data_IF_773134339901
#
_entry.id   IF_773134339901
#
_cell.length_a   1.000
_cell.length_b   1.000
_cell.length_c   1.000
_cell.angle_alpha   90.00
_cell.angle_beta   90.00
_cell.angle_gamma   90.00
#
_symmetry.space_group_name_H-M   'P 1'
#
loop_
_entity.id
_entity.type
_entity.pdbx_description
1 polymer ?
#
# COMPACT_ATOMS: atom_id res chain seq x y z
N UNK A 1 -5.79 11.64 -10.88
CA UNK A 1 -5.37 12.49 -11.48
C UNK A 1 -4.66 13.19 -10.30
N UNK A 2 -4.73 13.59 -9.03
CA UNK A 2 -3.92 14.84 -8.56
C UNK A 2 -2.90 13.30 -7.75
N UNK A 3 -2.48 12.14 -7.72
CA UNK A 3 -1.38 11.35 -7.94
C UNK A 3 -0.30 11.54 -9.15
N UNK A 4 -0.67 11.51 -9.99
CA UNK A 4 0.03 11.86 -11.21
C UNK A 4 0.69 13.08 -11.04
N UNK A 5 -0.14 14.32 -10.55
CA UNK A 5 0.14 15.82 -10.91
C UNK A 5 1.09 15.85 -9.66
N UNK A 6 1.80 14.79 -8.68
CA UNK A 6 2.65 15.12 -7.78
C UNK A 6 1.86 16.17 -6.70
N UNK A 7 0.61 16.28 -6.27
CA UNK A 7 -0.05 17.06 -5.42
C UNK A 7 0.50 16.58 -4.11
N UNK A 8 1.17 15.11 -3.54
CA UNK A 8 1.13 14.10 -2.59
C UNK A 8 2.46 13.52 -2.71
N UNK A 9 3.42 13.09 -2.01
CA UNK A 9 4.58 12.41 -2.00
C UNK A 9 4.13 10.96 -1.23
N UNK A 10 3.42 10.82 -0.41
CA UNK A 10 3.18 10.35 0.93
C UNK A 10 1.51 9.99 1.20
N UNK A 11 1.16 8.58 1.39
CA UNK A 11 -0.28 8.56 1.34
C UNK A 11 -0.02 7.86 3.00
N UNK A 12 -0.41 8.26 3.89
CA UNK A 12 -0.81 7.84 5.46
C UNK A 12 -2.13 7.17 5.74
N UNK A 13 -2.52 5.73 5.97
CA UNK A 13 -3.14 4.87 6.40
C UNK A 13 -2.98 4.27 7.66
N UNK A 14 -4.31 4.33 8.63
CA UNK A 14 -3.94 3.35 9.92
C UNK A 14 -4.05 1.92 9.60
N UNK A 15 -4.76 1.34 8.52
CA UNK A 15 -4.96 0.12 8.42
C UNK A 15 -5.49 -0.11 7.21
N UNK A 16 -4.71 -1.41 6.39
CA UNK A 16 -4.67 -2.12 5.35
C UNK A 16 -6.60 -2.07 4.72
N UNK A 17 -7.07 -2.31 5.37
CA UNK A 17 -8.81 -3.01 5.12
C UNK A 17 -9.19 -1.48 4.90
N UNK A 18 -8.80 -0.11 4.96
CA UNK A 18 -9.27 1.29 4.88
C UNK A 18 -8.84 1.72 3.35
N UNK A 19 -7.62 1.31 2.55
CA UNK A 19 -7.23 1.14 1.54
C UNK A 19 -7.66 0.89 0.51
N UNK A 20 -8.07 -0.72 0.72
CA UNK A 20 -8.66 -1.29 -0.44
C UNK A 20 -9.63 -2.38 0.23
N UNK A 21 -10.51 -2.90 -0.59
CA UNK A 21 -11.47 -4.03 -0.22
C UNK A 21 -10.40 -5.44 -0.20
N UNK A 22 -10.10 -5.33 -1.37
CA UNK A 22 -9.36 -6.43 -2.11
C UNK A 22 -7.60 -6.74 -1.94
N UNK A 23 -6.94 -7.56 -1.80
CA UNK A 23 -5.74 -7.46 -1.96
C UNK A 23 -5.22 -7.48 -3.12
N UNK A 24 -5.64 -8.22 -4.10
CA UNK A 24 -5.68 -7.23 -5.28
C UNK A 24 -5.57 -6.16 -5.68
N UNK A 25 -6.40 -5.40 -5.30
CA UNK A 25 -6.83 -3.83 -5.67
C UNK A 25 -5.74 -3.23 -5.00
N UNK A 26 -5.08 -3.66 -3.79
CA UNK A 26 -4.10 -3.10 -2.66
C UNK A 26 -3.02 -3.34 -3.30
N UNK A 27 -2.38 -4.30 -3.69
CA UNK A 27 -0.73 -4.76 -4.78
C UNK A 27 -1.10 -3.53 -5.99
N UNK A 28 -2.52 -3.78 -6.94
CA UNK A 28 -2.37 -3.05 -7.95
C UNK A 28 -2.09 -1.50 -7.97
N UNK A 29 -2.98 -0.51 -6.76
CA UNK A 29 -2.50 0.79 -6.11
C UNK A 29 -1.37 0.97 -5.87
N UNK A 30 -0.79 -0.16 -4.84
CA UNK A 30 0.71 0.54 -4.21
C UNK A 30 1.68 0.31 -5.57
N UNK A 31 1.65 -0.76 -6.63
CA UNK A 31 2.27 -0.41 -7.61
C UNK A 31 2.06 0.52 -8.85
N UNK A 32 1.06 0.94 -8.43
CA UNK A 32 0.68 2.37 -9.62
C UNK A 32 1.27 3.76 -9.04
N UNK A 33 1.09 3.62 -7.47
CA UNK A 33 1.79 5.04 -7.24
C UNK A 33 3.26 5.19 -6.77
N UNK A 34 3.82 2.99 -6.91
CA UNK A 34 5.19 3.65 -6.41
C UNK A 34 5.73 4.12 -7.90
N UNK A 35 5.44 3.30 -9.09
CA UNK A 35 5.86 3.97 -10.25
C UNK A 35 5.14 5.47 -10.66
N UNK A 36 4.82 6.08 -9.78
CA UNK A 36 4.37 7.99 -9.87
C UNK A 36 5.45 8.48 -8.88
N UNK A 37 6.39 8.00 -7.75
CA UNK A 37 7.24 7.95 -6.88
C UNK A 37 6.54 8.77 -5.56
N UNK A 38 4.94 7.98 -5.40
CA UNK A 38 4.17 8.32 -4.26
C UNK A 38 4.40 6.76 -3.46
N UNK A 39 4.47 7.24 -1.95
CA UNK A 39 4.65 6.13 -0.94
C UNK A 39 3.29 6.01 -0.20
N UNK A 40 3.52 4.67 0.18
CA UNK A 40 1.91 5.03 1.35
C UNK A 40 2.96 3.91 2.49
N UNK A 41 2.24 4.52 3.75
CA UNK A 41 2.45 4.13 4.87
C UNK A 41 1.09 3.55 5.70
N UNK A 42 1.15 2.19 5.87
CA UNK A 42 0.52 2.22 6.63
C UNK A 42 0.73 1.72 8.23
N UNK A 43 -0.17 2.70 9.29
CA UNK A 43 0.69 2.82 10.63
C UNK A 43 0.43 1.45 11.94
N UNK A 44 -0.90 0.96 11.99
CA UNK A 44 -0.80 -0.18 12.78
C UNK A 44 0.44 -1.45 12.10
N UNK A 45 0.21 -1.92 10.74
CA UNK A 45 1.20 -2.59 10.23
C UNK A 45 2.74 -2.17 10.39
N UNK A 46 2.92 -1.01 10.90
CA UNK A 46 4.31 -0.44 10.44
C UNK A 46 5.00 -0.49 8.89
N UNK A 47 4.00 -1.09 8.07
CA UNK A 47 4.56 -1.05 6.08
C UNK A 47 4.54 0.21 5.38
N UNK A 48 5.72 0.53 4.86
CA UNK A 48 6.35 1.41 3.84
C UNK A 48 5.89 0.63 2.44
N UNK A 49 5.52 1.05 1.45
CA UNK A 49 5.58 0.69 0.39
C UNK A 49 7.04 1.26 -0.64
N UNK A 50 7.68 2.04 0.05
CA UNK A 50 8.86 2.21 -0.74
C UNK A 50 10.12 1.29 -0.42
N UNK A 51 10.20 0.73 0.83
CA UNK A 51 11.11 0.13 1.48
C UNK A 51 10.77 -1.26 0.41
N UNK A 52 11.91 -2.00 0.05
CA UNK A 52 11.95 -3.07 -1.37
C UNK A 52 11.32 -3.76 -0.27
N UNK A 53 11.00 -4.55 0.98
CA UNK A 53 10.51 -5.21 2.00
C UNK A 53 8.84 -5.44 2.07
N UNK A 54 8.70 -4.07 1.81
CA UNK A 54 7.26 -3.64 2.00
C UNK A 54 6.56 -4.35 1.35
N UNK A 55 6.46 -4.49 -0.10
CA UNK A 55 5.75 -5.12 -0.92
C UNK A 55 5.53 -6.76 -0.86
N UNK A 56 6.41 -7.20 -0.09
CA UNK A 56 6.45 -8.73 -0.02
C UNK A 56 5.62 -8.73 1.88
N UNK A 57 5.49 -7.93 2.74
CA UNK A 57 5.14 -7.71 4.16
C UNK A 57 3.49 -7.35 3.76
N UNK A 58 3.17 -6.69 2.87
CA UNK A 58 1.49 -6.70 1.95
C UNK A 58 0.90 -7.51 1.41
N UNK A 59 2.11 -8.39 0.84
CA UNK A 59 1.41 -9.56 0.07
C UNK A 59 1.11 -10.79 1.11
N UNK A 60 2.05 -10.60 1.68
CA UNK A 60 1.89 -11.95 3.30
C UNK A 60 0.65 -11.59 3.83
N UNK A 61 0.47 -9.98 4.63
CA UNK A 61 -0.69 -9.37 5.33
C UNK A 61 -1.66 -9.55 4.71
N UNK A 62 -2.04 -9.57 3.03
CA UNK A 62 -3.11 -9.85 2.27
C UNK A 62 -3.31 -11.49 2.43
N UNK A 63 -2.51 -12.33 2.16
CA UNK A 63 -2.82 -13.89 2.18
C UNK A 63 -3.00 -14.40 3.45
N UNK A 64 -2.27 -14.08 4.55
CA UNK A 64 -2.44 -14.60 5.83
C UNK A 64 -4.18 -14.29 6.42
N UNK A 65 -4.96 -13.32 6.00
CA UNK A 65 -5.82 -13.04 6.40
C UNK A 65 -7.00 -14.10 6.08
N UNK A 66 -6.71 -15.16 5.19
CA UNK A 66 -7.72 -16.18 4.40
C UNK A 66 -7.58 -17.54 5.42
N UNK A 67 -6.73 -17.55 6.17
CA UNK A 67 -6.35 -18.55 7.25
C UNK A 67 -6.48 -18.30 8.56
N UNK A 68 -6.94 -17.61 8.97
CA UNK A 68 -7.12 -17.28 10.40
C UNK A 68 -8.58 -16.76 10.54
#
# INVERSE_FOLDING_TARGET
SDAHEHKFDLIITREVSRFARNTEETLHFTKALRRVGVEVFFINDGIKTFDGDGELRLSLKCFCRFLL
#
